data_IF_933550291123
#
_entry.id   IF_933550291123
#
_cell.length_a   1.000
_cell.length_b   1.000
_cell.length_c   1.000
_cell.angle_alpha   90.00
_cell.angle_beta   90.00
_cell.angle_gamma   90.00
#
_symmetry.space_group_name_H-M   'P 1'
#
loop_
_entity.id
_entity.type
_entity.pdbx_description
1 polymer ?
#
# COMPACT_ATOMS: atom_id res chain seq x y z
N UNK A 1 16.00 -13.79 -67.44
CA UNK A 1 16.03 -12.22 -67.89
C UNK A 1 16.18 -12.23 -66.57
N UNK A 2 17.61 -11.61 -66.03
CA UNK A 2 18.19 -11.27 -64.80
C UNK A 2 18.03 -9.33 -65.38
N UNK A 3 18.71 -8.41 -64.56
CA UNK A 3 19.41 -8.20 -62.97
C UNK A 3 18.48 -7.24 -62.46
N UNK A 4 18.98 -6.75 -60.96
CA UNK A 4 20.18 -6.27 -60.74
C UNK A 4 19.82 -5.97 -58.91
N UNK A 5 20.62 -6.97 -58.31
CA UNK A 5 21.48 -5.82 -57.34
C UNK A 5 21.05 -4.70 -57.23
N UNK A 6 21.36 -3.99 -55.99
CA UNK A 6 22.48 -3.12 -55.07
C UNK A 6 21.93 -3.24 -53.68
N UNK A 7 23.16 -3.19 -53.04
CA UNK A 7 23.27 -3.32 -51.67
C UNK A 7 23.64 -1.50 -51.70
N UNK A 8 23.27 -1.29 -50.35
CA UNK A 8 24.18 -0.19 -49.48
C UNK A 8 23.91 -0.58 -48.15
N UNK A 9 25.41 -1.12 -47.50
CA UNK A 9 25.43 -1.03 -46.29
C UNK A 9 26.06 0.47 -46.15
N UNK A 10 25.89 1.02 -45.27
CA UNK A 10 27.02 2.01 -44.19
C UNK A 10 26.24 2.56 -43.36
N UNK A 11 26.53 2.34 -41.78
CA UNK A 11 26.17 3.19 -40.97
C UNK A 11 26.88 2.43 -39.84
N UNK A 12 27.91 1.77 -39.88
CA UNK A 12 28.82 1.87 -38.38
C UNK A 12 29.65 2.74 -37.85
N UNK A 13 29.11 3.20 -36.50
CA UNK A 13 29.70 4.36 -35.36
C UNK A 13 29.30 4.34 -34.01
N UNK A 14 29.27 3.57 -33.52
CA UNK A 14 30.70 3.90 -32.22
C UNK A 14 29.97 4.70 -30.77
N UNK A 15 29.91 3.78 -29.89
CA UNK A 15 30.72 4.83 -29.01
C UNK A 15 30.27 3.91 -27.53
N UNK A 16 31.90 3.04 -27.74
CA UNK A 16 32.25 2.63 -26.73
C UNK A 16 33.35 3.93 -25.20
N UNK A 17 32.41 3.74 -24.36
CA UNK A 17 33.65 4.87 -23.88
C UNK A 17 32.36 5.41 -22.85
N UNK A 18 32.63 4.93 -21.27
CA UNK A 18 32.79 5.30 -19.91
C UNK A 18 32.93 4.19 -19.01
N UNK A 19 34.04 3.73 -19.04
CA UNK A 19 34.90 2.83 -17.93
C UNK A 19 36.19 3.22 -18.03
N UNK A 20 36.17 3.61 -16.52
CA UNK A 20 37.25 4.07 -15.75
C UNK A 20 37.23 5.57 -15.04
N UNK A 21 37.08 5.57 -14.06
CA UNK A 21 37.58 6.61 -12.91
C UNK A 21 37.42 6.45 -11.41
N UNK A 22 38.74 5.34 -11.63
CA UNK A 22 39.01 5.30 -10.53
C UNK A 22 40.65 5.52 -10.14
N UNK A 23 40.84 5.57 -8.93
CA UNK A 23 42.19 6.24 -8.36
C UNK A 23 42.91 6.94 -8.87
N UNK A 24 43.47 8.43 -7.97
CA UNK A 24 44.09 8.65 -7.38
C UNK A 24 43.51 9.89 -6.53
N UNK A 25 44.10 9.79 -4.98
CA UNK A 25 44.90 10.87 -4.16
C UNK A 25 45.30 10.66 -3.06
N UNK A 26 46.39 10.07 -3.21
CA UNK A 26 47.50 9.59 -2.26
C UNK A 26 48.00 11.32 -1.95
N UNK A 27 48.41 11.30 -0.79
CA UNK A 27 49.35 11.75 0.00
C UNK A 27 49.53 13.48 -0.76
N UNK A 28 49.15 14.42 0.23
CA UNK A 28 50.20 15.84 1.08
C UNK A 28 50.54 15.70 2.84
N UNK A 29 51.85 15.01 2.92
CA UNK A 29 52.42 15.55 4.44
C UNK A 29 53.40 17.08 4.40
N UNK A 30 52.45 17.56 5.06
CA UNK A 30 53.07 19.08 5.22
C UNK A 30 53.13 19.28 6.70
N UNK A 31 54.48 19.51 7.15
CA UNK A 31 55.37 19.09 8.84
C UNK A 31 55.62 20.96 8.85
N UNK A 32 55.28 21.19 10.31
CA UNK A 32 55.83 21.96 11.48
C UNK A 32 55.61 23.75 10.87
N UNK A 33 55.17 24.23 11.80
CA UNK A 33 56.15 24.58 13.18
C UNK A 33 55.51 25.75 13.87
N UNK A 34 55.39 25.12 15.16
CA UNK A 34 55.35 26.70 16.49
C UNK A 34 54.95 27.92 16.44
N UNK A 35 53.46 28.11 17.06
CA UNK A 35 54.27 29.36 17.74
C UNK A 35 52.86 29.37 18.68
N UNK A 36 53.21 29.27 20.45
CA UNK A 36 53.02 29.34 21.66
C UNK A 36 52.12 30.81 21.11
N UNK A 37 50.82 30.81 22.01
CA UNK A 37 50.50 31.63 22.72
C UNK A 37 49.27 31.34 23.39
N UNK A 38 49.75 31.44 24.86
CA UNK A 38 48.75 30.82 26.24
C UNK A 38 47.47 32.04 25.75
N UNK A 39 46.29 30.95 26.25
CA UNK A 39 45.15 31.29 26.44
C UNK A 39 44.55 30.60 27.16
N UNK A 40 43.81 30.91 28.26
CA UNK A 40 43.50 30.27 30.06
C UNK A 40 42.60 29.78 28.69
N UNK A 41 42.60 28.51 29.58
CA UNK A 41 41.67 27.10 29.68
C UNK A 41 40.38 27.56 30.77
N UNK A 42 39.23 28.00 29.83
CA UNK A 42 38.11 27.55 30.83
C UNK A 42 37.62 26.04 30.67
N UNK A 43 37.74 25.71 31.84
CA UNK A 43 37.63 24.23 32.22
C UNK A 43 36.00 24.09 31.71
N UNK A 44 35.44 23.24 30.60
CA UNK A 44 33.90 22.75 29.91
C UNK A 44 33.53 22.02 31.58
N UNK A 45 32.38 22.49 31.80
CA UNK A 45 31.97 21.36 32.69
C UNK A 45 31.65 20.23 32.45
N UNK A 46 32.01 19.20 33.44
CA UNK A 46 32.10 17.76 33.12
C UNK A 46 30.45 17.36 32.94
N UNK A 47 30.47 16.37 32.07
CA UNK A 47 29.07 15.84 31.57
C UNK A 47 28.42 15.10 32.80
N UNK A 48 28.44 15.32 33.81
CA UNK A 48 27.75 14.56 34.53
C UNK A 48 26.61 15.64 35.16
N UNK A 49 26.83 16.40 35.02
CA UNK A 49 25.53 17.79 35.44
C UNK A 49 24.48 18.19 34.09
N UNK A 50 24.62 17.82 33.32
CA UNK A 50 23.63 17.68 31.91
C UNK A 50 22.39 16.19 31.97
N UNK A 51 23.10 15.56 33.13
CA UNK A 51 21.99 14.71 33.72
C UNK A 51 20.60 14.96 34.64
N UNK A 52 20.97 16.18 35.19
CA UNK A 52 19.78 16.45 35.67
C UNK A 52 18.62 17.65 35.37
N UNK A 53 19.10 17.65 34.20
CA UNK A 53 18.20 19.07 33.50
C UNK A 53 17.42 18.22 32.21
N UNK A 54 17.29 16.51 32.09
CA UNK A 54 16.33 15.81 31.48
C UNK A 54 15.04 15.33 32.08
N UNK A 55 14.98 15.40 33.54
CA UNK A 55 13.86 14.58 34.35
C UNK A 55 13.08 15.21 34.36
N UNK A 56 12.59 16.08 34.11
CA UNK A 56 11.14 17.33 33.89
C UNK A 56 10.74 16.32 32.31
N UNK A 57 10.19 15.57 33.03
CA UNK A 57 8.94 15.16 32.30
C UNK A 57 7.53 16.22 32.24
N UNK A 58 7.52 16.65 31.25
CA UNK A 58 6.62 17.87 31.10
C UNK A 58 4.94 16.99 30.83
N UNK A 59 5.15 16.57 32.22
CA UNK A 59 3.52 16.07 32.72
C UNK A 59 2.64 16.90 32.15
N UNK A 60 1.98 16.72 30.94
CA UNK A 60 0.86 16.93 29.96
C UNK A 60 -0.03 16.99 30.97
N UNK A 61 -0.49 18.01 31.66
CA UNK A 61 -1.56 18.34 32.20
C UNK A 61 -2.75 18.20 31.31
N UNK A 62 -3.83 16.97 31.84
CA UNK A 62 -4.95 16.67 30.90
C UNK A 62 -5.64 18.06 31.25
N UNK A 63 -6.87 18.08 30.13
CA UNK A 63 -7.76 19.03 30.25
C UNK A 63 -8.69 18.66 32.11
N UNK A 64 -8.82 17.69 32.23
CA UNK A 64 -9.68 17.62 33.57
C UNK A 64 -8.77 18.03 34.50
N UNK A 65 -7.05 17.70 34.89
CA UNK A 65 -6.32 18.28 35.74
C UNK A 65 -5.91 20.14 35.41
N UNK A 66 -6.39 20.44 34.49
CA UNK A 66 -6.70 22.13 34.19
C UNK A 66 -7.81 22.39 34.96
N UNK A 67 -8.84 21.75 34.56
CA UNK A 67 -10.34 22.11 35.01
C UNK A 67 -10.31 21.97 36.66
N UNK A 68 -9.90 21.25 37.45
CA UNK A 68 -9.79 20.78 38.59
C UNK A 68 -8.80 22.21 39.70
N UNK A 69 -7.40 22.38 38.98
CA UNK A 69 -6.88 23.74 39.40
C UNK A 69 -7.49 24.69 38.97
N UNK A 70 -8.49 24.80 37.96
CA UNK A 70 -8.87 26.31 37.93
C UNK A 70 -10.10 26.18 38.72
N UNK A 71 -10.79 25.47 39.64
CA UNK A 71 -12.06 25.26 40.32
C UNK A 71 -11.55 25.40 41.44
N UNK A 72 -10.55 25.37 41.77
CA UNK A 72 -9.74 25.26 43.28
C UNK A 72 -9.30 26.67 43.49
N UNK A 73 -8.53 27.25 42.68
CA UNK A 73 -8.04 28.57 41.94
C UNK A 73 -9.34 29.63 42.57
N UNK A 74 -10.44 29.46 41.39
CA UNK A 74 -11.42 29.65 41.80
C UNK A 74 -12.74 30.32 42.76
N UNK A 75 -12.51 29.04 44.09
CA UNK A 75 -12.65 28.64 45.35
C UNK A 75 -12.25 30.05 46.17
N UNK A 76 -10.60 29.61 45.56
CA UNK A 76 -9.68 30.49 46.75
C UNK A 76 -9.63 31.39 46.78
N UNK A 77 -10.25 32.03 45.51
CA UNK A 77 -10.64 33.86 44.44
C UNK A 77 -11.47 34.38 45.63
N UNK A 78 -12.34 33.43 45.36
CA UNK A 78 -13.69 33.89 45.55
C UNK A 78 -14.22 34.40 47.51
N UNK A 79 -13.26 33.30 47.71
CA UNK A 79 -12.43 33.41 49.39
C UNK A 79 -12.16 34.58 50.03
N UNK A 80 -11.20 35.37 49.03
CA UNK A 80 -9.93 35.82 49.19
C UNK A 80 -10.29 36.94 48.71
N UNK A 81 -11.39 37.79 47.72
CA UNK A 81 -10.96 38.98 46.28
C UNK A 81 -12.05 39.78 47.26
N UNK A 82 -11.43 41.03 47.28
CA UNK A 82 -12.34 42.49 47.18
C UNK A 82 -13.39 42.82 45.76
N UNK A 83 -14.17 43.23 45.92
CA UNK A 83 -15.28 42.90 44.81
C UNK A 83 -14.80 44.03 43.63
N UNK A 84 -13.62 45.05 43.45
CA UNK A 84 -13.62 45.84 43.25
C UNK A 84 -12.28 45.79 41.64
N UNK A 85 -12.23 44.80 41.42
CA UNK A 85 -10.95 43.85 39.90
C UNK A 85 -11.39 42.59 39.54
N UNK A 86 -12.89 42.30 38.43
CA UNK A 86 -13.10 41.41 38.42
C UNK A 86 -12.69 41.10 36.56
N UNK A 87 -11.46 41.54 36.39
CA UNK A 87 -11.12 41.48 34.88
C UNK A 87 -10.29 40.44 34.50
N UNK A 88 -9.33 39.96 35.48
CA UNK A 88 -8.52 38.63 35.10
C UNK A 88 -9.28 37.47 34.89
N UNK A 89 -10.70 37.39 35.49
CA UNK A 89 -11.16 36.27 35.65
C UNK A 89 -11.87 35.99 34.27
N UNK A 90 -12.29 36.66 33.09
CA UNK A 90 -12.42 36.43 32.04
C UNK A 90 -11.69 35.89 30.79
N UNK A 91 -10.38 36.30 30.91
CA UNK A 91 -9.23 35.70 30.21
C UNK A 91 -9.24 34.60 30.33
N UNK A 92 -8.89 34.14 31.68
CA UNK A 92 -8.75 32.70 32.35
C UNK A 92 -9.57 31.62 31.58
N UNK A 93 -11.08 32.13 32.56
CA UNK A 93 -12.09 31.43 31.61
C UNK A 93 -12.33 30.95 30.03
N UNK A 94 -12.00 32.37 29.27
CA UNK A 94 -11.60 32.17 27.41
C UNK A 94 -10.93 31.26 27.67
N UNK A 95 -9.46 30.93 28.11
CA UNK A 95 -8.59 29.58 27.91
C UNK A 95 -8.90 28.78 28.38
N UNK A 96 -10.02 28.56 29.43
CA UNK A 96 -9.82 27.48 29.49
C UNK A 96 -11.36 26.50 28.78
N UNK A 97 -11.83 27.53 28.10
CA UNK A 97 -12.70 26.73 27.16
C UNK A 97 -12.30 26.68 25.74
N UNK A 98 -11.20 27.11 25.44
CA UNK A 98 -10.39 26.77 24.19
C UNK A 98 -9.63 25.60 24.65
N UNK A 99 -9.12 25.35 25.73
CA UNK A 99 -8.64 24.13 26.36
C UNK A 99 -9.49 22.91 26.22
N UNK A 100 -10.70 23.25 26.69
CA UNK A 100 -12.16 22.16 26.66
C UNK A 100 -12.21 21.79 25.76
N UNK A 101 -12.16 22.42 24.67
CA UNK A 101 -12.88 22.89 23.17
C UNK A 101 -11.80 21.31 22.42
N UNK A 102 -10.19 22.14 22.83
CA UNK A 102 -9.05 20.86 22.28
C UNK A 102 -9.10 19.76 22.60
N UNK A 103 -9.31 19.50 24.09
CA UNK A 103 -9.36 18.04 24.78
C UNK A 103 -10.74 17.66 24.32
N UNK A 104 -12.07 18.01 23.93
CA UNK A 104 -13.16 17.52 23.25
C UNK A 104 -13.09 17.55 22.12
N UNK A 105 -11.72 17.82 21.18
CA UNK A 105 -11.77 17.38 20.14
C UNK A 105 -11.01 16.45 20.11
N UNK A 106 -10.01 16.39 20.65
CA UNK A 106 -8.92 15.25 20.77
C UNK A 106 -9.78 13.50 21.65
N UNK A 107 -10.79 13.70 22.12
CA UNK A 107 -11.32 12.85 22.89
C UNK A 107 -12.17 12.35 21.61
N UNK A 108 -12.95 13.23 20.54
CA UNK A 108 -13.70 12.66 19.50
C UNK A 108 -12.79 11.94 18.82
N UNK A 109 -11.33 12.43 17.98
CA UNK A 109 -10.45 11.96 17.57
C UNK A 109 -10.21 10.45 18.06
N UNK A 110 -9.99 10.26 19.71
CA UNK A 110 -9.79 8.83 20.01
C UNK A 110 -11.24 8.23 19.77
N UNK A 111 -12.01 8.77 19.85
CA UNK A 111 -12.97 7.36 19.67
C UNK A 111 -13.74 7.52 18.46
N UNK A 112 -13.03 8.03 17.24
CA UNK A 112 -13.62 7.70 15.66
C UNK A 112 -12.26 6.88 15.54
N UNK A 113 -11.02 6.73 16.08
CA UNK A 113 -10.03 6.01 15.70
C UNK A 113 -10.37 4.30 16.90
N UNK A 114 -10.93 4.57 18.01
CA UNK A 114 -11.86 3.39 18.40
C UNK A 114 -12.88 2.71 17.53
N UNK A 115 -13.95 3.65 16.74
CA UNK A 115 -14.83 3.15 16.35
C UNK A 115 -14.19 2.48 15.31
N UNK A 116 -13.04 3.16 14.29
CA UNK A 116 -12.63 2.22 13.40
C UNK A 116 -11.90 1.09 13.33
N UNK A 117 -11.30 1.22 14.77
CA UNK A 117 -10.20 -0.16 15.10
C UNK A 117 -11.92 -1.54 15.09
N UNK A 118 -13.04 -1.10 15.73
CA UNK A 118 -13.82 -1.90 16.01
C UNK A 118 -15.28 -2.71 14.46
N UNK A 119 -14.27 -1.53 13.98
CA UNK A 119 -15.37 -2.17 12.23
C UNK A 119 -14.23 -2.61 11.41
N UNK A 120 -13.26 -2.38 11.87
CA UNK A 120 -11.96 -3.50 11.42
C UNK A 120 -11.93 -4.81 11.54
N UNK A 121 -11.74 -4.88 13.35
CA UNK A 121 -12.08 -6.63 13.61
C UNK A 121 -13.41 -7.19 13.52
N UNK A 122 -14.55 -6.68 13.18
CA UNK A 122 -16.11 -7.10 13.00
C UNK A 122 -16.02 -7.22 11.36
N UNK A 123 -14.99 -6.46 10.63
CA UNK A 123 -14.70 -7.03 9.03
C UNK A 123 -13.94 -8.27 9.35
N UNK A 124 -12.95 -8.52 9.99
CA UNK A 124 -11.92 -10.01 10.02
C UNK A 124 -12.62 -10.51 10.36
N UNK A 125 -13.56 -10.51 11.77
CA UNK A 125 -14.33 -11.75 11.83
C UNK A 125 -15.26 -12.03 10.98
N UNK A 126 -15.87 -11.38 10.29
CA UNK A 126 -16.81 -11.53 9.51
C UNK A 126 -15.74 -12.35 7.95
N UNK A 127 -14.78 -11.93 7.60
CA UNK A 127 -13.90 -12.91 6.59
C UNK A 127 -13.41 -13.78 7.14
N UNK A 128 -12.88 -14.37 8.55
CA UNK A 128 -13.31 -15.34 9.04
C UNK A 128 -13.95 -16.92 8.67
N UNK A 129 -15.13 -16.12 7.73
CA UNK A 129 -16.18 -17.38 7.52
C UNK A 129 -15.82 -17.42 6.50
N UNK A 130 -14.89 -16.82 5.40
CA UNK A 130 -14.32 -17.26 4.22
C UNK A 130 -13.61 -18.21 4.47
N UNK A 131 -13.18 -18.69 5.37
CA UNK A 131 -11.73 -19.83 5.42
C UNK A 131 -12.49 -20.78 4.56
N UNK A 132 -11.55 -22.08 3.92
CA UNK A 132 -11.96 -22.77 3.32
C UNK A 132 -12.89 -23.05 2.08
N UNK A 133 -13.58 -21.28 1.88
CA UNK A 133 -14.58 -21.42 0.67
C UNK A 133 -13.44 -20.92 -0.77
N UNK A 134 -14.07 -20.91 -1.67
CA UNK A 134 -13.61 -20.68 -2.96
C UNK A 134 -13.75 -19.10 -2.98
N UNK A 135 -13.42 -18.68 -3.90
CA UNK A 135 -13.59 -17.12 -3.98
C UNK A 135 -13.17 -16.25 -5.34
N UNK A 136 -13.75 -15.68 -6.27
CA UNK A 136 -13.44 -15.09 -7.01
C UNK A 136 -12.95 -13.84 -6.92
N UNK A 137 -11.95 -13.40 -7.41
CA UNK A 137 -11.22 -11.84 -6.64
C UNK A 137 -10.31 -11.30 -8.03
N UNK A 138 -10.39 -10.19 -8.01
CA UNK A 138 -9.56 -9.37 -9.08
C UNK A 138 -8.40 -9.89 -9.36
N UNK A 139 -7.50 -10.35 -10.25
CA UNK A 139 -6.87 -10.87 -10.17
C UNK A 139 -6.14 -11.80 -11.52
N UNK A 140 -5.20 -12.03 -12.15
CA UNK A 140 -4.71 -13.01 -13.31
C UNK A 140 -4.12 -13.81 -13.37
N UNK A 141 -4.17 -14.40 -11.99
CA UNK A 141 -3.75 -16.07 -11.92
C UNK A 141 -4.64 -17.94 -11.98
N UNK A 142 -4.17 -18.85 -13.12
CA UNK A 142 -4.78 -19.70 -12.87
C UNK A 142 -4.06 -20.83 -12.24
N UNK A 143 -4.72 -21.32 -10.90
CA UNK A 143 -4.30 -22.32 -10.77
C UNK A 143 -4.45 -23.98 -11.60
N UNK A 144 -3.38 -24.32 -12.30
CA UNK A 144 -3.70 -25.69 -12.74
C UNK A 144 -3.44 -26.46 -11.86
N UNK A 145 -4.75 -27.67 -11.89
CA UNK A 145 -4.32 -28.50 -10.80
C UNK A 145 -5.70 -29.82 -11.27
N UNK A 146 -5.07 -31.06 -10.98
CA UNK A 146 -5.96 -31.89 -11.52
C UNK A 146 -6.56 -32.00 -13.02
N UNK A 147 -5.82 -31.11 -14.04
CA UNK A 147 -6.12 -31.27 -15.28
C UNK A 147 -7.19 -29.73 -15.87
N UNK A 148 -7.41 -29.01 -14.67
CA UNK A 148 -8.34 -27.83 -15.12
C UNK A 148 -7.82 -26.43 -14.99
N UNK A 149 -7.96 -25.58 -14.82
CA UNK A 149 -8.15 -24.61 -14.37
C UNK A 149 -9.73 -23.73 -14.33
N UNK A 150 -9.73 -23.10 -13.33
CA UNK A 150 -11.13 -21.73 -13.91
C UNK A 150 -10.17 -20.75 -13.19
N UNK A 151 -10.92 -19.88 -14.45
CA UNK A 151 -11.20 -18.25 -14.20
C UNK A 151 -12.42 -17.38 -14.37
N UNK A 152 -12.17 -16.26 -14.75
CA UNK A 152 -13.28 -15.22 -14.75
C UNK A 152 -13.12 -14.21 -15.26
N UNK A 153 -13.90 -13.22 -15.98
CA UNK A 153 -13.65 -11.98 -16.70
C UNK A 153 -14.96 -10.80 -15.78
N UNK A 154 -14.71 -9.82 -15.53
CA UNK A 154 -16.06 -9.04 -15.07
C UNK A 154 -15.91 -7.91 -16.32
N UNK A 155 -17.17 -8.03 -17.09
CA UNK A 155 -17.65 -6.93 -18.36
C UNK A 155 -17.88 -6.01 -17.90
N UNK A 156 -17.38 -4.63 -18.53
CA UNK A 156 -18.36 -3.39 -18.11
C UNK A 156 -19.42 -3.58 -18.99
N UNK A 157 -19.50 -4.13 -20.12
CA UNK A 157 -20.46 -4.11 -21.38
C UNK A 157 -20.41 -5.27 -22.08
N UNK A 158 -21.66 -5.64 -22.86
CA UNK A 158 -21.84 -6.56 -23.55
C UNK A 158 -20.50 -6.82 -24.60
N UNK A 159 -19.93 -7.94 -24.77
CA UNK A 159 -19.04 -7.95 -25.67
C UNK A 159 -19.32 -8.82 -27.15
N UNK A 160 -18.87 -8.37 -28.09
CA UNK A 160 -18.69 -9.57 -29.35
C UNK A 160 -18.15 -10.63 -29.34
N UNK A 161 -16.85 -10.79 -28.97
CA UNK A 161 -15.57 -11.10 -29.03
C UNK A 161 -14.85 -11.54 -27.73
N UNK A 162 -14.71 -11.97 -27.03
CA UNK A 162 -13.77 -12.07 -25.67
C UNK A 162 -12.75 -13.67 -25.82
N UNK A 163 -11.24 -13.03 -25.94
CA UNK A 163 -10.31 -14.06 -25.86
C UNK A 163 -9.61 -14.29 -24.66
N UNK A 164 -8.87 -15.20 -24.42
CA UNK A 164 -8.75 -15.61 -23.08
C UNK A 164 -7.21 -15.95 -23.90
N UNK A 165 -6.06 -15.08 -22.89
CA UNK A 165 -4.92 -16.03 -23.16
C UNK A 165 -3.75 -16.62 -22.08
N UNK A 166 -3.52 -17.31 -21.88
CA UNK A 166 -2.91 -18.05 -20.83
C UNK A 166 -1.23 -18.16 -21.39
N UNK A 167 -0.40 -17.23 -20.25
CA UNK A 167 0.84 -17.52 -20.35
C UNK A 167 1.41 -18.50 -19.18
N UNK A 168 2.38 -19.03 -19.91
CA UNK A 168 3.73 -19.61 -18.64
C UNK A 168 4.20 -18.63 -17.89
N UNK A 169 5.40 -19.70 -17.32
CA UNK A 169 6.34 -19.11 -16.07
C UNK A 169 7.43 -18.04 -17.21
N UNK A 170 7.26 -18.44 -18.46
CA UNK A 170 8.39 -18.15 -19.07
C UNK A 170 8.35 -16.78 -19.86
N UNK A 171 6.98 -16.49 -19.49
CA UNK A 171 6.04 -14.91 -20.35
C UNK A 171 5.65 -15.51 -21.83
N UNK A 172 5.48 -17.08 -22.37
CA UNK A 172 5.04 -17.24 -23.69
C UNK A 172 3.62 -18.00 -23.57
N UNK A 173 2.97 -17.37 -24.65
CA UNK A 173 1.60 -17.65 -24.30
C UNK A 173 1.28 -19.69 -24.50
N UNK A 174 0.88 -20.04 -24.04
CA UNK A 174 0.54 -21.55 -23.82
C UNK A 174 -0.56 -22.24 -24.72
N UNK A 175 -1.81 -20.91 -24.28
CA UNK A 175 -3.14 -21.32 -25.02
C UNK A 175 -3.57 -20.18 -25.39
N UNK A 176 -4.22 -20.16 -26.33
CA UNK A 176 -5.32 -19.31 -26.55
C UNK A 176 -6.91 -19.51 -26.97
N UNK A 177 -7.87 -19.02 -26.26
CA UNK A 177 -9.30 -19.39 -26.05
C UNK A 177 -10.12 -18.32 -26.60
N UNK A 178 -10.93 -18.79 -27.60
CA UNK A 178 -11.69 -17.79 -27.73
C UNK A 178 -13.33 -17.76 -27.10
N UNK A 179 -13.42 -17.05 -26.74
CA UNK A 179 -15.15 -17.49 -25.29
C UNK A 179 -16.00 -17.34 -26.24
N UNK A 180 -16.24 -16.63 -27.52
CA UNK A 180 -17.23 -15.63 -28.09
C UNK A 180 -17.60 -14.45 -27.41
N UNK A 181 -19.01 -14.21 -28.32
CA UNK A 181 -19.42 -13.15 -27.43
C UNK A 181 -20.42 -13.82 -26.25
N UNK A 182 -20.54 -12.53 -25.09
CA UNK A 182 -20.38 -12.45 -23.64
C UNK A 182 -21.25 -11.12 -23.47
N UNK A 183 -22.18 -11.23 -22.37
CA UNK A 183 -22.85 -10.58 -21.68
C UNK A 183 -21.75 -9.78 -20.81
N UNK A 184 -22.25 -8.62 -20.16
CA UNK A 184 -22.21 -7.64 -19.29
C UNK A 184 -22.20 -8.64 -17.82
N UNK A 185 -21.01 -8.10 -17.08
CA UNK A 185 -20.78 -9.13 -15.64
C UNK A 185 -20.09 -9.72 -15.71
N UNK A 186 -19.89 -10.85 -14.50
CA UNK A 186 -18.74 -11.66 -14.20
C UNK A 186 -19.52 -13.14 -15.12
N UNK A 187 -18.40 -13.37 -15.64
CA UNK A 187 -18.38 -14.85 -17.18
C UNK A 187 -17.18 -15.52 -16.32
N UNK A 188 -17.14 -16.60 -16.62
CA UNK A 188 -16.41 -17.49 -15.98
C UNK A 188 -15.88 -18.57 -17.21
N UNK A 189 -14.63 -19.20 -17.09
CA UNK A 189 -14.42 -19.85 -18.31
C UNK A 189 -13.41 -20.97 -17.37
N UNK A 190 -13.34 -21.52 -18.18
CA UNK A 190 -12.65 -23.15 -17.78
C UNK A 190 -11.38 -23.61 -18.72
N UNK A 191 -10.01 -23.40 -18.20
CA UNK A 191 -8.88 -24.19 -19.67
C UNK A 191 -9.03 -25.40 -18.95
N UNK A 192 -8.71 -26.34 -20.03
CA UNK A 192 -8.29 -27.92 -19.82
C UNK A 192 -6.64 -28.32 -19.99
N UNK A 193 -6.34 -27.23 -19.37
CA UNK A 193 -4.66 -27.17 -19.41
C UNK A 193 -3.66 -28.21 -20.23
N UNK A 194 -4.53 -28.01 -21.34
CA UNK A 194 -3.47 -27.94 -22.83
C UNK A 194 -3.39 -26.56 -23.25
N UNK A 195 -2.25 -27.07 -24.33
CA UNK A 195 -1.50 -25.98 -25.05
C UNK A 195 -2.22 -26.02 -26.14
N UNK A 196 -1.74 -24.80 -27.22
CA UNK A 196 -2.26 -25.05 -28.51
C UNK A 196 -1.76 -26.35 -29.20
N UNK A 197 -1.04 -27.11 -29.28
CA UNK A 197 -0.45 -28.15 -29.78
C UNK A 197 -1.42 -29.14 -29.30
N UNK A 198 -2.34 -29.02 -27.97
CA UNK A 198 -3.06 -30.55 -27.25
C UNK A 198 -2.34 -31.07 -26.84
N UNK A 199 -0.91 -30.54 -26.26
CA UNK A 199 -0.03 -31.40 -25.18
C UNK A 199 -0.75 -31.01 -23.76
N UNK A 200 -0.54 -31.53 -22.86
CA UNK A 200 -0.79 -31.41 -21.47
C UNK A 200 0.04 -30.66 -20.96
N UNK A 201 0.18 -29.49 -20.52
CA UNK A 201 0.85 -28.47 -19.68
C UNK A 201 0.89 -28.54 -18.00
N UNK A 202 2.08 -28.25 -17.38
CA UNK A 202 2.34 -29.40 -15.69
C UNK A 202 1.12 -28.31 -14.53
N UNK A 203 1.39 -29.06 -13.48
CA UNK A 203 0.13 -28.44 -12.92
C UNK A 203 0.92 -27.57 -12.17
N UNK A 204 -0.07 -26.02 -11.70
CA UNK A 204 1.13 -25.23 -11.34
C UNK A 204 0.08 -23.58 -11.42
N UNK A 205 0.99 -22.17 -11.46
CA UNK A 205 0.07 -21.17 -11.52
C UNK A 205 0.88 -20.79 -12.81
N UNK A 206 -0.64 -20.08 -14.02
CA UNK A 206 -0.28 -19.77 -15.29
C UNK A 206 -0.63 -18.25 -14.81
N UNK A 207 -0.43 -17.51 -15.79
CA UNK A 207 -1.28 -16.16 -16.22
C UNK A 207 -2.07 -16.43 -16.73
N UNK A 208 -2.88 -14.98 -17.03
CA UNK A 208 -3.92 -15.25 -18.27
C UNK A 208 -4.30 -13.42 -18.33
N UNK A 209 -4.33 -13.13 -19.45
CA UNK A 209 -5.16 -11.80 -19.92
C UNK A 209 -6.36 -12.25 -21.10
N UNK A 210 -7.25 -11.25 -20.37
CA UNK A 210 -8.26 -10.67 -21.83
C UNK A 210 -8.52 -9.83 -22.30
N UNK A 211 -9.08 -10.07 -23.51
CA UNK A 211 -9.31 -9.65 -24.57
C UNK A 211 -10.38 -9.27 -24.96
N UNK A 212 -11.50 -8.22 -24.78
CA UNK A 212 -12.76 -8.27 -25.02
C UNK A 212 -13.00 -6.87 -26.10
N UNK A 213 -13.82 -7.42 -27.23
CA UNK A 213 -14.14 -5.99 -27.74
C UNK A 213 -15.85 -6.07 -28.14
N UNK A 214 -16.08 -4.99 -28.80
CA UNK A 214 -17.46 -4.70 -29.12
C UNK A 214 -18.37 -5.67 -30.54
N UNK A 215 -17.72 -6.35 -31.04
CA UNK A 215 -17.59 -6.77 -32.43
C UNK A 215 -16.47 -8.11 -32.43
N UNK A 216 -17.00 -8.76 -33.65
CA UNK A 216 -15.65 -10.08 -34.37
C UNK A 216 -14.53 -9.33 -35.39
N UNK A 217 -15.49 -7.99 -36.16
CA UNK A 217 -14.04 -7.58 -36.72
C UNK A 217 -13.23 -6.73 -36.38
N UNK A 218 -12.17 -6.76 -37.59
CA UNK A 218 -10.80 -5.87 -36.93
C UNK A 218 -11.73 -4.66 -37.06
N UNK A 219 -10.51 -4.47 -35.71
CA UNK A 219 -11.10 -2.85 -35.80
C UNK A 219 -12.13 -2.49 -34.55
N UNK A 220 -13.17 -3.34 -34.38
CA UNK A 220 -14.03 -3.23 -33.03
C UNK A 220 -13.28 -2.64 -31.87
N UNK A 221 -14.15 -1.78 -31.09
CA UNK A 221 -13.21 -0.82 -30.13
C UNK A 221 -13.82 -2.21 -29.06
N UNK A 222 -12.25 -2.06 -28.54
CA UNK A 222 -11.67 -2.78 -27.23
C UNK A 222 -12.72 -2.01 -25.93
N UNK A 223 -12.97 -3.38 -24.98
CA UNK A 223 -13.93 -3.17 -23.79
C UNK A 223 -13.06 -3.28 -22.49
N UNK A 224 -13.41 -2.78 -21.49
CA UNK A 224 -12.71 -2.69 -20.45
C UNK A 224 -13.40 -4.26 -19.55
N UNK A 225 -12.10 -5.05 -19.48
CA UNK A 225 -12.51 -6.22 -19.02
C UNK A 225 -11.69 -6.84 -17.88
N UNK A 226 -11.97 -7.29 -16.50
CA UNK A 226 -11.15 -6.92 -15.60
C UNK A 226 -11.36 -8.44 -15.05
N UNK A 227 -9.91 -8.90 -15.65
CA UNK A 227 -9.68 -10.62 -15.02
C UNK A 227 -9.96 -10.56 -13.64
N UNK A 228 -10.42 -12.24 -13.46
CA UNK A 228 -11.07 -12.65 -12.03
C UNK A 228 -10.20 -13.84 -11.86
N UNK A 229 -9.10 -14.29 -10.67
CA UNK A 229 -8.83 -15.53 -10.59
C UNK A 229 -9.97 -16.25 -9.52
N UNK A 230 -9.80 -17.40 -9.58
CA UNK A 230 -10.55 -18.58 -8.67
C UNK A 230 -9.54 -18.21 -7.74
N UNK A 231 -9.73 -18.97 -5.98
CA UNK A 231 -8.86 -18.97 -5.49
C UNK A 231 -9.34 -19.88 -4.00
N UNK A 232 -8.75 -20.85 -3.28
CA UNK A 232 -9.64 -21.32 -1.83
C UNK A 232 -8.78 -20.65 -1.43
N UNK A 233 -9.24 -19.49 0.15
CA UNK A 233 -9.02 -18.63 1.41
C UNK A 233 -8.38 -20.22 2.22
N UNK A 234 -7.48 -19.61 2.24
CA UNK A 234 -6.22 -20.07 3.32
C UNK A 234 -6.32 -19.79 4.54
N UNK A 235 -6.35 -18.17 4.15
CA UNK A 235 -6.44 -17.50 5.81
C UNK A 235 -6.62 -16.16 5.66
N UNK A 236 -7.01 -15.31 6.60
CA UNK A 236 -7.40 -13.98 6.70
C UNK A 236 -6.33 -13.30 7.58
N UNK A 237 -6.38 -12.44 7.64
CA UNK A 237 -4.76 -11.03 8.13
C UNK A 237 -6.03 -9.73 8.25
N UNK A 238 -5.66 -8.97 9.59
CA UNK A 238 -6.30 -8.03 9.93
C UNK A 238 -5.37 -6.77 10.11
N UNK A 239 -4.03 -6.94 9.64
CA UNK A 239 -3.07 -5.45 9.68
C UNK A 239 -3.18 -4.67 8.63
N UNK A 240 -4.00 -3.33 9.01
CA UNK A 240 -4.21 -2.42 8.31
C UNK A 240 -5.31 -2.33 7.52
N UNK A 241 -5.92 -3.35 7.23
CA UNK A 241 -7.08 -4.01 6.59
C UNK A 241 -7.08 -5.32 6.41
N UNK A 242 -8.01 -5.93 5.85
CA UNK A 242 -8.64 -7.61 6.19
C UNK A 242 -7.98 -8.32 4.50
N UNK A 243 -7.35 -9.11 4.69
CA UNK A 243 -6.19 -9.58 3.67
C UNK A 243 -6.50 -10.84 3.50
N UNK A 244 -7.23 -11.46 2.79
CA UNK A 244 -6.90 -12.79 2.20
C UNK A 244 -5.64 -13.53 1.45
N UNK A 245 -5.37 -14.52 2.36
CA UNK A 245 -4.72 -15.51 1.86
C UNK A 245 -4.92 -16.72 0.66
N UNK A 246 -5.07 -16.50 -0.60
CA UNK A 246 -5.79 -17.33 -1.25
C UNK A 246 -4.29 -18.38 -2.50
N UNK A 247 -4.62 -19.97 -2.48
CA UNK A 247 -3.97 -20.82 -2.78
C UNK A 247 -2.61 -21.05 -2.51
N UNK A 248 -2.68 -20.42 -1.10
CA UNK A 248 -1.11 -20.80 0.13
C UNK A 248 -0.50 -19.26 -0.57
N UNK A 249 -0.48 -18.77 -1.19
CA UNK A 249 0.56 -17.38 -1.44
C UNK A 249 0.02 -16.03 -2.20
N UNK A 250 -1.16 -15.98 -2.93
CA UNK A 250 -1.65 -14.56 -3.33
C UNK A 250 -2.34 -13.96 -2.39
N UNK A 251 -1.88 -12.36 -1.74
CA UNK A 251 -3.07 -11.67 -0.89
C UNK A 251 -4.01 -11.02 -1.67
N UNK A 252 -5.01 -11.00 -1.26
CA UNK A 252 -5.85 -9.63 -1.98
C UNK A 252 -6.51 -9.20 -0.92
N UNK A 253 -7.45 -7.94 -1.07
CA UNK A 253 -8.20 -7.36 -0.29
C UNK A 253 -9.27 -7.78 -0.04
N UNK A 254 -10.29 -7.89 0.90
CA UNK A 254 -11.57 -8.26 0.58
C UNK A 254 -12.35 -7.22 -0.05
N UNK A 255 -12.04 -6.28 -0.76
CA UNK A 255 -12.68 -5.61 -1.27
C UNK A 255 -12.74 -5.96 -2.74
N UNK A 256 -11.48 -6.90 -3.10
CA UNK A 256 -11.71 -7.40 -4.11
C UNK A 256 -12.25 -8.76 -4.75
N UNK A 257 -12.71 -9.04 -4.07
CA UNK A 257 -13.99 -10.23 -4.21
C UNK A 257 -15.15 -9.91 -4.73
N UNK A 258 -15.38 -10.39 -5.62
CA UNK A 258 -16.42 -10.10 -6.19
C UNK A 258 -17.65 -11.43 -6.70
N UNK A 259 -17.52 -12.74 -5.78
CA UNK A 259 -17.84 -13.94 -5.44
C UNK A 259 -17.59 -14.93 -4.89
N UNK A 260 -17.75 -15.37 -3.67
CA UNK A 260 -17.80 -16.22 -2.80
C UNK A 260 -18.90 -17.75 -3.38
N UNK A 261 -18.32 -18.99 -3.26
CA UNK A 261 -18.49 -20.34 -3.72
C UNK A 261 -18.26 -21.38 -2.97
#
# INVERSE_FOLDING_TARGET
>A
MLPIIKAVAMGLSAINGIASMRSMMTDARIDKTSQEKSMTTVSAPSSADASLLSSGASKTVTGAEAQDRFLKLLVTQMRNQDPLNPLDNAQVTTQLAQISTVTGVEKLNSTLQGLSSALMASQSLQSAALIGRDVMASGNVLSLGSGNATGGVDLKQAAGRVTVSVTGANGAVVRRMELGAREAGLQTFQWDGLNDAGERMPDGSYRFQVSAATGVANGAAAIDAQTLMLGRVNSVTANGGTTLLINGGTQIGIADVKRIL
#
